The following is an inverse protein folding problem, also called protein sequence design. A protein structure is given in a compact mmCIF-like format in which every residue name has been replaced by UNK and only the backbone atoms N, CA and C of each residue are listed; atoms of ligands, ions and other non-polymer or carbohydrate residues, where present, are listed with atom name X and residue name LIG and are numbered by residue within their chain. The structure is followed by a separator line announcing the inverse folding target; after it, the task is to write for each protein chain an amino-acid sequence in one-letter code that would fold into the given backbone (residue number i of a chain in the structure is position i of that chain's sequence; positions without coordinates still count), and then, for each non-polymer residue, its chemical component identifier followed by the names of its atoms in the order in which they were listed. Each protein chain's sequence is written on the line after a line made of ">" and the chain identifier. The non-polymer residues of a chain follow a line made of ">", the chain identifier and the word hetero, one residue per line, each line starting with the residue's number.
data_IF_252965406725
#
_entry.id   IF_252965406725
#
_cell.length_a   1.000
_cell.length_b   1.000
_cell.length_c   1.000
_cell.angle_alpha   90.00
_cell.angle_beta   90.00
_cell.angle_gamma   90.00
#
_symmetry.space_group_name_H-M   'P 1'
#
loop_
_entity.id
_entity.type
_entity.pdbx_description
1 polymer ?
#
# COMPACT_ATOMS: atom_id res chain seq x y z
N UNK A 1 -32.44 3.44 -28.61
CA UNK A 1 -30.89 3.32 -29.11
C UNK A 1 -30.06 4.40 -28.65
N UNK A 2 -30.48 5.46 -29.47
CA UNK A 2 -29.61 6.73 -29.30
C UNK A 2 -29.40 7.48 -27.78
N UNK A 3 -30.43 6.69 -27.19
CA UNK A 3 -29.93 7.37 -25.42
C UNK A 3 -29.08 6.49 -24.56
N UNK A 4 -29.13 5.48 -25.25
CA UNK A 4 -28.25 4.10 -24.83
C UNK A 4 -26.42 4.85 -25.35
N UNK A 5 -26.63 4.89 -26.16
CA UNK A 5 -25.09 5.53 -27.11
C UNK A 5 -24.67 6.49 -26.05
N UNK A 6 -25.40 7.70 -26.10
CA UNK A 6 -25.48 8.64 -24.98
C UNK A 6 -24.98 8.73 -23.71
N UNK A 7 -25.08 7.82 -23.32
CA UNK A 7 -24.95 7.13 -21.62
C UNK A 7 -23.75 6.57 -21.89
N UNK A 8 -23.03 5.83 -22.82
CA UNK A 8 -22.10 4.89 -22.95
C UNK A 8 -20.71 6.23 -23.01
N UNK A 9 -20.74 7.05 -23.80
CA UNK A 9 -20.14 7.81 -24.31
C UNK A 9 -19.83 9.13 -22.91
N UNK A 10 -20.85 9.31 -22.23
CA UNK A 10 -21.01 9.63 -20.97
C UNK A 10 -19.84 9.03 -20.07
N UNK A 11 -20.00 7.82 -19.65
CA UNK A 11 -19.40 6.82 -18.63
C UNK A 11 -17.69 6.69 -19.04
N UNK A 12 -18.08 6.71 -20.73
CA UNK A 12 -16.15 6.58 -21.23
C UNK A 12 -15.34 8.17 -21.08
N UNK A 13 -16.15 9.00 -20.60
CA UNK A 13 -15.63 10.37 -20.87
C UNK A 13 -15.26 10.73 -19.12
N UNK A 14 -16.34 10.15 -18.38
CA UNK A 14 -15.58 10.39 -16.83
C UNK A 14 -14.75 9.35 -16.18
N UNK A 15 -14.03 8.06 -17.57
CA UNK A 15 -12.82 7.39 -16.64
C UNK A 15 -11.92 7.71 -17.21
N UNK A 16 -11.66 8.99 -17.64
CA UNK A 16 -10.08 9.63 -17.81
C UNK A 16 -9.80 10.15 -16.43
N UNK A 17 -9.56 9.24 -15.10
CA UNK A 17 -8.75 9.56 -13.96
C UNK A 17 -7.64 9.37 -13.92
N UNK A 18 -6.82 10.21 -13.84
CA UNK A 18 -5.31 10.45 -13.80
C UNK A 18 -4.66 9.32 -12.84
N UNK A 19 -4.28 8.07 -14.09
CA UNK A 19 -3.79 7.15 -12.28
C UNK A 19 -2.45 7.74 -11.98
N UNK A 20 -2.10 7.98 -10.74
CA UNK A 20 -0.84 8.22 -10.15
C UNK A 20 -0.71 6.83 -9.52
N UNK A 21 0.04 5.85 -9.58
CA UNK A 21 0.90 4.97 -8.70
C UNK A 21 1.85 5.32 -8.03
N UNK A 22 1.86 4.91 -6.92
CA UNK A 22 2.76 5.44 -5.94
C UNK A 22 3.31 4.78 -4.54
N UNK A 23 2.02 3.53 -4.78
CA UNK A 23 2.45 2.01 -4.26
C UNK A 23 2.66 0.82 -4.80
N UNK A 24 3.29 -0.05 -4.26
CA UNK A 24 3.59 -1.35 -4.37
C UNK A 24 2.50 -1.90 -4.62
N UNK A 25 2.14 -2.71 -5.84
CA UNK A 25 0.94 -3.51 -6.58
C UNK A 25 1.26 -4.83 -7.05
N UNK A 26 0.52 -5.40 -5.61
CA UNK A 26 0.64 -6.93 -5.92
C UNK A 26 -0.41 -7.56 -6.91
N UNK A 27 0.53 -8.23 -7.82
CA UNK A 27 -0.96 -9.38 -8.76
C UNK A 27 -1.70 -10.10 -8.23
N UNK A 28 -1.50 -10.61 -6.84
CA UNK A 28 -2.44 -11.06 -6.30
C UNK A 28 -2.93 -10.58 -5.24
N UNK A 29 -3.68 -9.41 -5.03
CA UNK A 29 -3.42 -8.29 -4.09
C UNK A 29 -4.72 -8.75 -2.69
N UNK A 30 -5.49 -9.54 -3.64
CA UNK A 30 -6.44 -10.49 -2.65
C UNK A 30 -5.48 -11.51 -1.71
N UNK A 31 -4.88 -12.28 -2.21
CA UNK A 31 -3.96 -13.05 -1.04
C UNK A 31 -2.79 -11.95 0.43
N UNK A 32 -3.30 -10.88 0.49
CA UNK A 32 -2.64 -9.85 1.40
C UNK A 32 -3.63 -9.22 2.17
N UNK A 33 -4.22 -9.61 3.12
CA UNK A 33 -5.47 -9.28 3.41
C UNK A 33 -5.24 -7.65 3.82
N UNK A 34 -3.92 -7.21 5.05
CA UNK A 34 -3.60 -5.91 5.42
C UNK A 34 -3.06 -5.36 4.41
N UNK A 35 -2.55 -5.50 3.46
CA UNK A 35 -2.49 -4.40 2.26
C UNK A 35 -3.74 -4.60 1.74
N UNK A 36 -4.52 -4.93 1.66
CA UNK A 36 -6.10 -4.58 1.05
C UNK A 36 -7.06 -4.04 1.85
N UNK A 37 -6.99 -4.38 2.87
CA UNK A 37 -7.86 -3.65 4.46
C UNK A 37 -7.17 -4.06 5.96
N UNK A 38 -7.03 -3.07 6.25
CA UNK A 38 -6.44 -3.21 7.51
C UNK A 38 -7.45 -3.73 8.71
N UNK A 39 -8.80 -3.78 8.29
CA UNK A 39 -10.21 -4.19 8.94
C UNK A 39 -9.65 -5.69 9.15
N UNK A 40 -8.95 -6.56 7.86
CA UNK A 40 -9.02 -7.93 7.81
C UNK A 40 -7.82 -8.37 8.51
N UNK A 41 -7.28 -7.56 9.65
CA UNK A 41 -6.59 -8.27 11.00
C UNK A 41 -7.29 -8.97 11.94
N UNK A 42 -6.71 -10.30 11.98
CA UNK A 42 -7.69 -10.98 13.28
C UNK A 42 -8.95 -11.98 12.54
N UNK A 43 -9.12 -11.66 11.25
CA UNK A 43 -10.13 -12.30 10.75
C UNK A 43 -10.12 -13.86 10.48
N UNK A 44 -8.26 -14.22 10.31
CA UNK A 44 -8.33 -15.60 10.43
C UNK A 44 -8.56 -16.47 11.81
N UNK A 45 -8.87 -17.96 12.23
CA UNK A 45 -9.50 -18.80 13.38
C UNK A 45 -8.35 -17.88 14.66
N UNK A 46 -6.89 -17.59 14.37
CA UNK A 46 -5.70 -17.79 15.23
C UNK A 46 -4.67 -17.30 14.53
N UNK A 47 -3.95 -17.34 14.21
CA UNK A 47 -3.00 -16.53 13.71
C UNK A 47 -2.99 -16.84 11.96
N UNK A 48 -2.38 -15.84 11.47
CA UNK A 48 -1.74 -15.64 9.85
C UNK A 48 -0.54 -15.21 9.52
N UNK A 49 0.31 -15.70 8.79
CA UNK A 49 1.69 -15.18 8.20
C UNK A 49 1.36 -14.98 6.87
N UNK A 50 1.79 -14.00 5.98
CA UNK A 50 1.36 -13.99 4.73
C UNK A 50 3.19 -13.24 4.40
N UNK A 51 3.44 -14.04 3.34
CA UNK A 51 4.63 -13.16 2.43
C UNK A 51 4.16 -13.37 1.06
N UNK A 52 4.71 -11.78 0.51
CA UNK A 52 4.04 -11.87 -0.68
C UNK A 52 5.93 -11.01 -1.50
N UNK A 53 6.39 -11.33 -2.39
CA UNK A 53 7.59 -10.91 -3.09
C UNK A 53 6.96 -11.32 -4.79
N UNK A 54 7.10 -9.88 -4.76
CA UNK A 54 6.82 -9.67 -6.78
C UNK A 54 8.37 -9.27 -7.03
N UNK A 55 9.28 -9.64 -8.51
CA UNK A 55 9.75 -9.38 -9.56
C UNK A 55 9.21 -8.59 -10.99
N UNK A 56 9.48 -7.22 -11.03
CA UNK A 56 8.86 -6.79 -11.95
C UNK A 56 9.83 -6.57 -13.39
N UNK A 57 9.68 -7.19 -14.48
CA UNK A 57 10.60 -7.00 -15.60
C UNK A 57 11.81 -7.47 -14.50
N UNK A 58 11.74 -9.12 -14.83
CA UNK A 58 13.57 -9.69 -14.28
C UNK A 58 14.47 -9.79 -15.32
N UNK A 59 13.59 -9.64 -17.03
CA UNK A 59 14.82 -9.09 -17.62
C UNK A 59 15.17 -7.70 -18.46
N UNK A 60 15.11 -7.18 -17.46
CA UNK A 60 15.33 -5.30 -17.55
C UNK A 60 16.40 -5.50 -16.57
N UNK A 61 17.83 -4.84 -16.80
CA UNK A 61 18.59 -4.26 -15.60
C UNK A 61 17.93 -3.05 -14.89
N UNK A 62 17.94 -3.36 -13.67
CA UNK A 62 16.84 -2.30 -12.74
C UNK A 62 15.57 -2.77 -12.51
N UNK A 63 15.25 -3.89 -12.17
CA UNK A 63 13.66 -4.31 -12.36
C UNK A 63 13.14 -3.64 -11.35
N UNK A 64 11.78 -3.88 -10.72
CA UNK A 64 11.50 -3.43 -9.23
C UNK A 64 11.36 -5.12 -8.26
N UNK A 65 11.79 -4.95 -7.17
CA UNK A 65 11.53 -5.95 -6.49
C UNK A 65 10.81 -5.33 -5.43
N UNK A 66 9.54 -6.51 -5.00
CA UNK A 66 8.69 -5.54 -3.87
C UNK A 66 8.24 -7.42 -3.51
N UNK A 67 8.88 -7.05 -1.36
CA UNK A 67 8.52 -7.92 -1.23
C UNK A 67 7.60 -7.33 0.26
N UNK A 68 7.29 -8.83 1.08
CA UNK A 68 6.21 -7.95 2.10
C UNK A 68 6.49 -8.95 3.27
N UNK A 69 6.46 -9.24 4.16
CA UNK A 69 5.62 -10.40 5.28
C UNK A 69 4.63 -9.83 6.29
N UNK A 70 3.49 -10.28 6.31
CA UNK A 70 2.37 -9.91 7.40
C UNK A 70 2.27 -10.91 8.49
N UNK A 71 1.88 -10.43 9.50
CA UNK A 71 1.70 -11.49 10.92
C UNK A 71 0.24 -10.73 11.55
N UNK A 72 -0.83 -11.43 11.59
CA UNK A 72 -2.40 -10.97 12.02
C UNK A 72 -2.40 -12.20 13.17
N UNK A 73 -3.27 -12.17 14.20
CA UNK A 73 -3.97 -12.49 15.37
C UNK A 73 -5.39 -12.05 15.53
N UNK A 74 -5.77 -13.59 15.97
CA UNK A 74 -7.54 -13.30 16.41
C UNK A 74 -7.44 -13.23 17.91
N UNK A 75 -7.97 -12.11 18.96
CA UNK A 75 -7.96 -12.45 19.67
C UNK A 75 -9.76 -11.94 20.08
N UNK A 76 -10.35 -13.34 20.34
CA UNK A 76 -11.64 -14.05 20.25
C UNK A 76 -12.10 -13.56 21.81
N UNK A 77 -11.18 -13.06 22.68
CA UNK A 77 -11.91 -12.55 24.16
C UNK A 77 -12.07 -11.16 24.20
N UNK A 78 -11.31 -10.25 23.42
CA UNK A 78 -11.16 -9.14 23.45
C UNK A 78 -11.75 -8.39 22.23
N UNK A 79 -13.02 -9.23 21.05
CA UNK A 79 -13.43 -9.18 19.54
C UNK A 79 -12.43 -8.47 19.16
N UNK A 80 -10.83 -8.33 19.05
CA UNK A 80 -10.35 -7.81 18.37
C UNK A 80 -8.97 -8.42 17.88
N UNK A 81 -8.55 -7.47 16.40
CA UNK A 81 -7.49 -8.69 15.83
C UNK A 81 -6.08 -7.19 15.99
N UNK A 82 -4.55 -7.66 16.33
CA UNK A 82 -3.47 -6.99 15.75
C UNK A 82 -3.08 -7.80 14.44
N UNK A 83 -2.39 -6.91 14.34
CA UNK A 83 -1.78 -7.24 12.75
C UNK A 83 -0.48 -6.30 12.72
N UNK A 84 0.46 -6.49 11.79
CA UNK A 84 1.65 -6.03 11.73
C UNK A 84 2.24 -6.46 10.44
N UNK A 85 2.85 -5.70 9.91
CA UNK A 85 3.52 -5.78 8.41
C UNK A 85 5.16 -5.23 8.33
N UNK A 86 5.59 -5.29 7.57
CA UNK A 86 7.06 -5.36 6.99
C UNK A 86 7.21 -5.16 5.84
N UNK A 87 7.09 -4.38 4.98
CA UNK A 87 7.15 -4.36 3.30
C UNK A 87 8.35 -3.44 2.88
N UNK A 88 8.97 -3.66 2.05
CA UNK A 88 10.45 -3.29 1.49
C UNK A 88 10.05 -3.20 -0.09
N UNK A 89 10.49 -2.42 -1.09
CA UNK A 89 10.36 -2.11 -2.14
C UNK A 89 11.62 -1.43 -2.88
N UNK A 90 11.91 -1.57 -3.69
CA UNK A 90 13.23 -1.53 -4.21
C UNK A 90 13.20 -1.26 -5.45
N UNK A 91 13.81 -0.32 -6.72
CA UNK A 91 13.88 0.15 -8.00
C UNK A 91 15.42 0.82 -8.45
N UNK A 92 15.45 0.83 -9.24
CA UNK A 92 16.47 0.84 -10.00
C UNK A 92 17.69 0.29 -9.84
N UNK A 93 17.81 -1.03 -9.60
CA UNK A 93 18.80 -2.09 -9.36
C UNK A 93 18.87 -2.01 -8.25
N UNK A 94 17.96 -1.40 -6.90
CA UNK A 94 18.46 -1.07 -5.30
C UNK A 94 18.66 0.21 -4.93
N UNK A 95 19.31 0.50 -6.19
CA UNK A 95 18.88 2.52 -5.68
C UNK A 95 18.28 3.13 -4.67
N UNK A 96 17.00 3.37 -5.63
CA UNK A 96 15.99 3.55 -4.58
C UNK A 96 15.47 2.58 -3.59
N UNK A 97 14.94 2.55 -2.59
CA UNK A 97 14.15 1.42 -1.69
C UNK A 97 13.58 2.33 -0.72
N UNK A 98 12.26 1.91 -0.44
CA UNK A 98 11.01 2.10 0.91
C UNK A 98 11.17 1.14 1.10
N UNK A 99 11.13 1.37 2.64
CA UNK A 99 10.45 0.37 3.54
C UNK A 99 9.68 0.82 5.06
N UNK A 100 8.90 0.22 4.92
CA UNK A 100 7.54 0.27 5.57
C UNK A 100 7.16 -0.58 6.64
N UNK A 101 7.28 -0.24 7.90
CA UNK A 101 6.49 -1.12 8.93
C UNK A 101 5.66 -0.44 9.77
N UNK A 102 4.41 -1.09 10.15
CA UNK A 102 3.38 -1.04 10.75
C UNK A 102 2.53 -1.60 11.52
N UNK A 103 1.69 -1.92 11.96
CA UNK A 103 0.80 -2.14 13.54
C UNK A 103 -0.84 -1.71 12.73
N UNK A 104 -1.74 -2.66 13.15
CA UNK A 104 -2.69 -2.70 12.35
C UNK A 104 -3.41 -2.84 13.85
N UNK A 105 -5.00 -2.18 14.59
CA UNK A 105 -5.73 -2.83 15.14
C UNK A 105 -6.83 -2.68 14.70
N UNK A 106 -7.87 -4.15 14.71
CA UNK A 106 -9.03 -3.52 14.35
C UNK A 106 -10.02 -4.64 15.58
N UNK A 107 -11.44 -4.13 15.65
CA UNK A 107 -12.11 -4.37 16.29
C UNK A 107 -13.32 -4.85 16.18
N UNK A 108 -14.25 -6.04 16.67
CA UNK A 108 -16.00 -6.37 16.15
C UNK A 108 -16.40 -6.47 17.04
N UNK A 109 -17.68 -4.98 15.73
CA UNK A 109 -18.90 -5.04 16.71
C UNK A 109 -20.19 -5.64 15.82
N UNK A 110 -20.88 -5.94 16.92
CA UNK A 110 -21.77 -7.01 16.22
C UNK A 110 -23.34 -6.52 16.20
N UNK A 111 -23.62 -6.27 15.17
CA UNK A 111 -24.50 -4.77 15.03
C UNK A 111 -25.98 -6.01 15.52
N UNK A 112 -26.09 -6.88 14.78
CA UNK A 112 -27.14 -8.15 15.49
C UNK A 112 -26.00 -9.46 15.42
N UNK A 113 -27.94 -10.60 15.14
CA UNK A 113 -27.25 -12.31 15.27
C UNK A 113 -26.73 -12.52 13.70
N UNK A 114 -26.96 -11.94 12.63
CA UNK A 114 -26.60 -11.85 11.63
C UNK A 114 -25.73 -10.74 10.96
N UNK A 115 -25.39 -9.67 11.48
CA UNK A 115 -24.48 -8.74 11.27
C UNK A 115 -23.42 -8.20 11.81
N UNK A 116 -22.07 -8.53 11.42
CA UNK A 116 -21.11 -7.66 12.02
C UNK A 116 -20.50 -6.26 11.19
N UNK A 117 -19.74 -5.45 12.24
CA UNK A 117 -19.22 -4.65 11.57
C UNK A 117 -17.95 -4.01 12.26
N UNK A 118 -16.50 -4.31 11.20
CA UNK A 118 -15.21 -4.38 11.83
C UNK A 118 -13.98 -3.53 11.70
N UNK A 119 -14.28 -2.67 12.62
CA UNK A 119 -13.63 -0.40 12.10
C UNK A 119 -12.10 -1.12 12.46
N UNK A 120 -10.95 -0.58 11.74
CA UNK A 120 -9.82 -0.70 11.95
C UNK A 120 -8.80 0.54 11.95
N UNK A 121 -7.45 0.86 12.34
CA UNK A 121 -6.62 1.85 12.22
C UNK A 121 -4.96 1.14 12.07
N UNK A 122 -4.31 1.43 11.32
CA UNK A 122 -3.51 1.18 11.07
C UNK A 122 -2.53 2.23 10.96
N UNK A 123 -1.09 1.90 11.64
CA UNK A 123 -0.09 3.10 11.84
C UNK A 123 1.10 2.34 11.56
N UNK A 124 2.00 3.25 10.67
CA UNK A 124 3.29 2.45 9.83
C UNK A 124 3.69 3.48 9.94
N UNK A 125 5.39 3.26 10.09
CA UNK A 125 6.67 4.44 10.26
C UNK A 125 7.17 3.68 8.87
N UNK A 126 7.29 5.00 7.44
CA UNK A 126 7.84 4.39 6.14
C UNK A 126 9.83 5.31 6.45
N UNK A 127 10.46 4.80 5.76
CA UNK A 127 11.71 5.06 5.21
C UNK A 127 12.11 4.89 4.03
N UNK A 128 11.64 5.82 3.27
CA UNK A 128 12.48 6.41 1.96
C UNK A 128 14.35 6.17 1.78
N UNK A 129 15.14 5.58 1.13
CA UNK A 129 16.56 5.44 0.67
C UNK A 129 17.12 5.75 -0.62
N UNK A 130 17.74 6.52 -0.74
CA UNK A 130 18.47 6.12 -2.24
C UNK A 130 20.01 5.92 -1.95
N UNK A 131 21.16 4.97 -2.59
CA UNK A 131 22.01 4.76 -2.72
C UNK A 131 22.56 5.51 -3.39
N UNK A 132 23.46 6.52 -3.16
CA UNK A 132 23.89 7.33 -4.37
C UNK A 132 25.22 6.57 -4.94
N UNK A 133 25.88 5.38 -4.23
CA UNK A 133 27.14 4.29 -4.99
C UNK A 133 26.82 4.00 -5.88
N UNK A 134 25.06 3.49 -5.98
CA UNK A 134 25.04 2.81 -7.45
C UNK A 134 24.18 4.26 -8.22
N UNK A 135 24.04 5.43 -8.06
CA UNK A 135 23.70 6.42 -8.99
C UNK A 135 24.95 7.10 -9.58
N UNK A 136 24.65 7.51 -10.97
CA UNK A 136 25.50 8.33 -11.72
C UNK A 136 25.31 9.48 -11.88
N UNK A 137 25.67 10.31 -12.00
CA UNK A 137 25.14 11.81 -12.78
C UNK A 137 25.83 12.76 -13.52
N UNK A 138 25.03 13.27 -14.10
CA UNK A 138 25.51 14.11 -15.52
C UNK A 138 26.79 14.53 -15.34
N UNK A 139 27.09 15.18 -13.98
CA UNK A 139 28.29 16.30 -14.05
C UNK A 139 29.65 14.90 -14.20
N UNK A 140 29.18 14.11 -13.19
CA UNK A 140 30.14 13.46 -13.50
C UNK A 140 30.59 12.60 -14.44
N UNK A 141 29.70 12.07 -15.48
CA UNK A 141 29.87 11.39 -16.97
C UNK A 141 30.32 12.93 -17.58
N UNK A 142 30.58 14.15 -17.71
CA UNK A 142 31.04 15.21 -18.60
C UNK A 142 32.34 15.60 -17.88
N UNK A 143 32.69 15.41 -16.51
CA UNK A 143 33.52 16.19 -16.27
C UNK A 143 34.73 14.61 -15.44
N UNK A 144 33.92 13.25 -15.56
CA UNK A 144 34.87 12.50 -15.07
C UNK A 144 35.35 12.30 -13.73
N UNK A 145 34.50 12.66 -13.08
CA UNK A 145 34.68 13.26 -11.52
C UNK A 145 34.40 12.07 -10.91
N UNK A 146 35.07 11.44 -9.64
CA UNK A 146 34.07 10.47 -9.10
C UNK A 146 33.04 11.18 -7.99
N UNK A 147 33.04 12.30 -7.80
CA UNK A 147 32.33 13.01 -6.87
C UNK A 147 31.47 14.14 -7.83
N UNK A 148 29.87 14.08 -7.32
CA UNK A 148 29.16 14.94 -8.22
C UNK A 148 28.59 16.09 -7.31
N UNK A 149 28.41 16.91 -7.21
CA UNK A 149 27.87 18.47 -6.95
C UNK A 149 26.32 18.17 -7.04
N UNK A 150 25.86 17.77 -7.32
CA UNK A 150 24.50 17.31 -7.59
C UNK A 150 23.87 16.27 -6.53
N UNK A 151 24.87 15.69 -6.23
CA UNK A 151 24.21 14.60 -5.03
C UNK A 151 24.27 14.82 -3.84
N UNK A 152 24.85 16.16 -3.61
CA UNK A 152 24.74 17.35 -2.25
C UNK A 152 23.52 17.65 -2.27
N UNK A 153 22.53 17.72 -3.46
CA UNK A 153 21.53 18.38 -2.94
C UNK A 153 20.28 17.33 -2.52
N UNK A 154 20.29 16.21 -2.67
CA UNK A 154 19.72 14.79 -2.50
C UNK A 154 19.76 14.27 -0.86
N UNK A 155 18.65 14.51 -0.37
CA UNK A 155 19.12 13.87 1.19
C UNK A 155 18.92 12.44 0.50
N UNK A 156 19.78 11.70 1.26
CA UNK A 156 20.10 9.74 1.23
C UNK A 156 18.94 9.26 1.66
N UNK A 157 17.78 10.24 2.68
CA UNK A 157 16.83 9.21 3.15
C UNK A 157 15.77 9.93 3.68
N UNK A 158 14.59 9.69 3.64
CA UNK A 158 13.57 10.60 4.29
C UNK A 158 13.05 9.35 5.39
N UNK A 159 12.21 9.79 6.64
CA UNK A 159 11.25 9.02 7.28
C UNK A 159 9.99 9.95 7.50
N UNK A 160 8.64 9.19 7.29
CA UNK A 160 7.63 9.32 7.63
C UNK A 160 7.06 8.39 8.04
N UNK A 161 5.79 9.00 8.62
CA UNK A 161 4.43 8.51 9.50
C UNK A 161 3.62 8.21 8.49
N UNK A 162 2.77 7.28 9.10
CA UNK A 162 1.68 6.36 7.39
C UNK A 162 0.42 6.32 8.48
N UNK A 163 -1.03 6.88 8.10
CA UNK A 163 -2.24 6.18 8.64
C UNK A 163 -2.96 5.65 7.85
N UNK A 164 -3.32 5.00 8.18
CA UNK A 164 -4.52 4.20 7.73
C UNK A 164 -5.33 3.63 8.64
N UNK A 165 -6.72 3.51 7.90
CA UNK A 165 -7.91 3.03 8.16
C UNK A 165 -8.96 2.31 7.24
N UNK A 166 -10.22 1.53 7.85
CA UNK A 166 -10.93 0.75 7.33
C UNK A 166 -11.96 0.09 7.94
N UNK A 167 -12.37 -0.57 7.48
CA UNK A 167 -13.85 -1.09 7.89
C UNK A 167 -14.84 -2.40 7.01
N UNK A 168 -15.05 -3.46 7.32
CA UNK A 168 -16.05 -4.22 6.91
C UNK A 168 -17.03 -4.75 7.29
N UNK A 169 -18.29 -4.20 6.40
CA UNK A 169 -19.58 -5.00 6.95
C UNK A 169 -19.63 -6.22 6.69
N UNK A 170 -19.91 -7.19 7.59
CA UNK A 170 -20.28 -8.45 6.92
C UNK A 170 -21.04 -9.43 7.55
N UNK A 171 -22.04 -10.44 6.81
CA UNK A 171 -23.04 -11.11 7.44
C UNK A 171 -22.63 -12.77 6.85
N UNK A 172 -23.55 -13.68 7.11
CA UNK A 172 -23.57 -14.79 6.57
C UNK A 172 -22.77 -15.50 4.62
N UNK A 173 -23.50 -14.70 4.14
CA UNK A 173 -23.50 -14.87 2.82
C UNK A 173 -22.68 -13.36 2.43
N UNK A 174 -22.65 -12.20 2.30
CA UNK A 174 -22.25 -11.06 2.07
C UNK A 174 -20.98 -10.18 2.79
N UNK A 175 -20.43 -9.78 2.10
CA UNK A 175 -18.89 -8.75 2.75
C UNK A 175 -18.78 -7.58 1.97
N UNK A 176 -19.06 -6.34 2.50
CA UNK A 176 -18.42 -5.08 1.55
C UNK A 176 -17.25 -4.60 3.00
N UNK A 177 -16.26 -4.24 2.37
CA UNK A 177 -15.06 -3.51 2.80
C UNK A 177 -14.59 -2.16 2.00
N UNK A 178 -14.21 -1.42 2.77
CA UNK A 178 -13.85 0.06 2.45
C UNK A 178 -12.17 0.21 3.10
N UNK A 179 -11.55 0.68 2.52
CA UNK A 179 -10.08 0.98 3.36
C UNK A 179 -9.31 2.54 2.90
N UNK A 180 -8.56 3.16 3.47
CA UNK A 180 -8.17 4.19 3.29
C UNK A 180 -6.63 4.50 3.90
N UNK A 181 -6.05 4.05 3.14
CA UNK A 181 -4.16 4.31 3.09
C UNK A 181 -3.59 5.84 3.03
N UNK A 182 -2.82 6.37 3.85
CA UNK A 182 -1.95 7.43 3.65
C UNK A 182 -2.87 8.65 3.59
N UNK A 183 -4.06 8.51 5.07
CA UNK A 183 -4.77 9.39 5.22
C UNK A 183 -4.28 10.90 4.88
N UNK A 184 -2.83 10.58 6.29
CA UNK A 184 -2.03 11.48 6.64
C UNK A 184 -1.12 12.73 5.43
N UNK A 185 -1.52 12.00 4.04
CA UNK A 185 -0.47 12.36 2.70
C UNK A 185 0.93 13.22 3.50
N UNK A 186 1.50 11.52 3.61
CA UNK A 186 3.14 12.10 4.41
C UNK A 186 3.92 12.91 2.98
N UNK A 187 4.67 13.35 3.26
CA UNK A 187 5.42 13.57 2.31
C UNK A 187 6.92 13.01 2.52
N UNK A 188 7.31 12.08 1.30
CA UNK A 188 8.34 11.54 0.85
C UNK A 188 9.52 11.98 0.27
N UNK A 189 9.87 12.88 -0.10
CA UNK A 189 10.39 13.93 -1.06
C UNK A 189 12.41 13.50 -0.31
N UNK A 190 12.76 13.22 -0.96
CA UNK A 190 13.98 13.03 -0.94
C UNK A 190 15.16 14.42 -1.19
N UNK A 191 14.41 15.55 -2.46
CA UNK A 191 14.79 16.97 -2.21
C UNK A 191 14.65 18.06 -1.72
N UNK A 192 13.67 17.56 -0.71
CA UNK A 192 13.06 18.80 0.24
C UNK A 192 12.08 19.08 -0.03
N UNK A 193 11.42 18.98 -1.91
CA UNK A 193 10.36 19.33 -2.04
C UNK A 193 9.12 18.80 -1.44
N UNK A 194 8.27 19.50 -1.85
CA UNK A 194 6.39 18.71 -1.99
C UNK A 194 6.32 17.57 -2.59
N UNK A 195 7.03 16.50 -1.69
CA UNK A 195 5.92 15.51 -2.73
C UNK A 195 5.00 14.36 -1.26
N UNK A 196 3.96 14.76 -1.87
CA UNK A 196 3.01 14.19 -1.07
C UNK A 196 2.32 12.74 -1.46
N UNK A 197 2.58 11.45 -0.31
CA UNK A 197 2.24 10.17 -1.06
C UNK A 197 0.09 10.64 -0.98
N UNK A 198 -0.32 10.30 -2.24
CA UNK A 198 -1.59 10.39 -2.26
C UNK A 198 -1.95 9.22 -1.51
N UNK A 199 -3.95 9.64 -0.98
CA UNK A 199 -4.53 8.46 -0.38
C UNK A 199 -5.28 7.60 -1.14
N UNK A 200 -4.27 6.39 -1.01
CA UNK A 200 -5.20 5.25 -1.47
C UNK A 200 -6.64 4.98 -1.25
N UNK A 201 -7.73 4.68 -2.02
CA UNK A 201 -8.60 4.08 -1.70
C UNK A 201 -8.76 2.38 -2.09
N UNK A 202 -9.16 1.86 -1.31
CA UNK A 202 -9.99 0.16 -1.76
C UNK A 202 -11.05 -0.19 -1.36
N UNK A 203 -11.82 -0.41 -2.07
CA UNK A 203 -13.02 -0.92 -1.88
C UNK A 203 -13.37 -2.72 -2.21
N UNK A 204 -13.99 -3.59 -1.05
CA UNK A 204 -13.70 -4.86 -2.33
C UNK A 204 -14.93 -5.18 -1.36
N UNK A 205 -15.49 -6.21 -2.10
CA UNK A 205 -17.18 -7.04 -1.63
C UNK A 205 -16.99 -8.63 -2.30
N UNK A 206 -17.89 -8.71 -1.77
CA UNK A 206 -17.93 -10.34 -1.97
C UNK A 206 -19.69 -10.73 -1.35
N UNK A 207 -19.59 -12.19 -2.40
CA UNK A 207 -21.11 -12.48 -1.92
C UNK A 207 -21.29 -14.27 -2.28
N UNK A 208 -21.23 -15.35 -0.85
CA UNK A 208 -21.25 -16.51 -1.14
C UNK A 208 -22.49 -17.15 -1.64
N UNK A 209 -22.51 -17.25 -2.87
CA UNK A 209 -23.75 -18.25 -3.42
C UNK A 209 -24.03 -19.34 -2.44
N UNK A 210 -25.29 -19.88 -2.56
CA UNK A 210 -25.98 -20.94 -1.91
C UNK A 210 -25.48 -22.49 -2.59
#
# INVERSE_FOLDING_TARGET
>A
MRLLKKIWVLVILFGAFSAVAQDVQYSQFYASPLYLNPALAGTSDQHRVVGNFRDQWPAIPGSYISYSISYDVNISEAHSGLGFTVQRDQAGSGALSTTTVGGVYAYEIKLNRKLAFRPAIGLAYGNRAVDMTRLKFGDQLLTGNDISVQSNLINDRVGYMDISAGGILYGNEFWFGYSIYHINRPNNSLLGDENYIDARHNIHTGYRLP
#
